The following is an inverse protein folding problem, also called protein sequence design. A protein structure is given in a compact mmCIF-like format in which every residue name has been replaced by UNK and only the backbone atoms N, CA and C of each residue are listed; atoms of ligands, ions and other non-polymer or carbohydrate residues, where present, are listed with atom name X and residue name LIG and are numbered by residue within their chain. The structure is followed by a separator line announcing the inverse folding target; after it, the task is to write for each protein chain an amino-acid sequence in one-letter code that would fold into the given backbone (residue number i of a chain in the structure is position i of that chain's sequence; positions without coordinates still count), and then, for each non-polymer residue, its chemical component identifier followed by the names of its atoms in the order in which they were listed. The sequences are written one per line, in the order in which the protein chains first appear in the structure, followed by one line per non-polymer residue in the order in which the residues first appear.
data_IF_504815798882
#
_entry.id   IF_504815798882
#
_cell.length_a   1.000
_cell.length_b   1.000
_cell.length_c   1.000
_cell.angle_alpha   90.00
_cell.angle_beta   90.00
_cell.angle_gamma   90.00
#
_symmetry.space_group_name_H-M   'P 1'
#
loop_
_entity.id
_entity.type
_entity.pdbx_description
1 polymer ?
#
# COMPACT_ATOMS: atom_id res chain seq x y z
N UNK A 1 -10.76 -13.49 13.13
CA UNK A 1 -9.38 -13.47 14.27
C UNK A 1 -9.75 -14.07 15.99
N UNK A 2 -10.43 -14.13 16.11
CA UNK A 2 -11.41 -15.11 16.83
C UNK A 2 -12.08 -16.01 16.59
N UNK A 3 -11.99 -17.06 16.59
CA UNK A 3 -12.35 -17.88 15.79
C UNK A 3 -12.79 -19.38 16.77
N UNK A 4 -14.18 -19.30 17.34
CA UNK A 4 -14.37 -20.19 18.19
C UNK A 4 -14.11 -21.60 18.31
N UNK A 5 -12.96 -21.98 18.99
CA UNK A 5 -12.21 -23.47 18.63
C UNK A 5 -11.11 -23.65 18.33
N UNK A 6 -10.30 -22.45 18.67
CA UNK A 6 -8.72 -22.55 18.44
C UNK A 6 -7.66 -21.84 19.58
N UNK A 7 -7.01 -21.75 20.15
CA UNK A 7 -6.20 -21.17 21.16
C UNK A 7 -5.93 -19.73 20.61
N UNK A 8 -6.44 -18.77 21.44
CA UNK A 8 -6.40 -17.05 21.50
C UNK A 8 -4.79 -16.98 20.62
N UNK A 9 -4.85 -16.63 19.56
CA UNK A 9 -3.97 -15.82 18.95
C UNK A 9 -3.55 -14.56 19.52
N UNK A 10 -4.30 -13.61 19.40
CA UNK A 10 -3.98 -11.95 20.44
C UNK A 10 -4.93 -12.27 21.73
N UNK A 11 -4.34 -11.96 23.08
CA UNK A 11 -5.40 -11.40 24.19
C UNK A 11 -6.53 -10.63 23.67
N UNK A 12 -7.48 -10.67 24.00
CA UNK A 12 -8.95 -9.59 23.73
C UNK A 12 -8.52 -8.35 24.31
N UNK A 13 -7.19 -8.29 25.61
CA UNK A 13 -6.83 -7.30 26.33
C UNK A 13 -5.59 -6.95 25.18
N UNK A 14 -5.29 -5.20 24.98
CA UNK A 14 -4.25 -4.99 24.61
C UNK A 14 -2.93 -5.41 25.70
N UNK A 15 -1.82 -5.88 24.74
CA UNK A 15 -0.49 -6.16 25.60
C UNK A 15 0.42 -5.32 24.32
N UNK A 16 1.26 -4.44 24.89
CA UNK A 16 2.20 -3.78 23.91
C UNK A 16 3.50 -4.50 23.55
N UNK A 17 3.32 -5.65 24.10
CA UNK A 17 4.49 -7.20 23.45
C UNK A 17 4.06 -7.88 22.19
N UNK A 18 2.49 -7.84 22.23
CA UNK A 18 2.36 -8.95 21.19
C UNK A 18 1.69 -8.16 19.91
N UNK A 19 1.97 -6.78 20.03
CA UNK A 19 1.71 -6.28 18.44
C UNK A 19 2.79 -5.16 18.43
N UNK A 20 3.21 -4.99 16.81
CA UNK A 20 4.06 -4.10 16.53
C UNK A 20 3.04 -3.50 15.21
N UNK A 21 2.38 -2.19 15.02
CA UNK A 21 1.92 -1.61 14.35
C UNK A 21 2.88 -0.51 13.79
N UNK A 22 3.19 -0.37 12.26
CA UNK A 22 3.94 0.41 11.71
C UNK A 22 3.05 1.10 10.56
N UNK A 23 2.61 2.56 10.71
CA UNK A 23 2.41 2.91 9.40
C UNK A 23 3.13 4.17 8.28
N UNK A 24 2.88 4.52 7.41
CA UNK A 24 3.89 5.44 6.37
C UNK A 24 3.21 6.82 7.66
N UNK A 25 4.06 7.77 7.08
CA UNK A 25 3.86 9.19 8.19
C UNK A 25 3.04 10.11 7.38
N UNK A 26 1.87 9.21 6.64
CA UNK A 26 0.73 10.23 6.01
C UNK A 26 -0.50 9.86 6.80
N UNK A 27 -1.48 11.29 7.39
CA UNK A 27 -2.57 11.15 7.98
C UNK A 27 -3.39 10.55 7.84
N UNK A 28 -3.81 10.12 6.41
CA UNK A 28 -4.93 8.44 5.92
C UNK A 28 -4.38 7.68 6.56
N UNK A 29 -3.39 7.11 6.42
CA UNK A 29 -2.95 5.69 6.29
C UNK A 29 -2.72 5.74 8.37
N UNK A 30 -2.21 6.59 9.40
CA UNK A 30 -1.69 6.71 10.73
C UNK A 30 -3.35 6.50 11.16
N UNK A 31 -3.98 7.81 10.41
CA UNK A 31 -6.37 7.40 10.76
C UNK A 31 -6.69 6.20 10.91
N UNK A 32 -6.25 5.38 9.43
CA UNK A 32 -6.64 4.30 9.65
C UNK A 32 -6.28 3.21 10.23
N UNK A 33 -4.90 3.16 10.39
CA UNK A 33 -4.03 2.44 11.64
C UNK A 33 -4.82 2.63 13.02
N UNK A 34 -5.13 3.89 13.52
CA UNK A 34 -5.80 4.02 14.50
C UNK A 34 -7.20 3.16 14.87
N UNK A 35 -8.40 3.77 13.53
CA UNK A 35 -9.58 2.89 13.47
C UNK A 35 -8.86 1.03 13.42
N UNK A 36 -8.78 0.76 12.96
CA UNK A 36 -8.27 -0.45 12.90
C UNK A 36 -8.04 -0.83 14.23
N UNK A 37 -7.09 -0.41 14.75
CA UNK A 37 -6.68 -0.59 16.04
C UNK A 37 -7.70 -0.10 17.48
N UNK A 38 -8.25 0.24 17.25
CA UNK A 38 -10.01 0.78 17.59
C UNK A 38 -11.11 -0.35 17.79
N UNK A 39 -10.85 -1.22 16.18
CA UNK A 39 -11.73 -2.35 16.54
C UNK A 39 -11.36 -3.45 16.77
N UNK A 40 -9.86 -4.00 17.12
CA UNK A 40 -9.28 -4.87 17.65
C UNK A 40 -9.06 -5.19 19.24
N UNK A 41 -9.41 -4.01 19.39
CA UNK A 41 -9.09 -3.90 20.73
C UNK A 41 -10.35 -2.86 21.50
N UNK A 42 -11.64 -3.69 21.33
CA UNK A 42 -12.62 -2.70 22.05
C UNK A 42 -12.82 -2.67 23.36
N UNK A 43 -11.89 -2.75 24.42
CA UNK A 43 -11.68 -2.56 25.56
C UNK A 43 -10.60 -1.94 26.33
N UNK A 44 -9.86 -1.71 25.22
CA UNK A 44 -8.47 0.11 25.28
C UNK A 44 -9.14 0.82 26.21
N UNK A 45 -8.63 1.14 27.20
CA UNK A 45 -9.02 1.98 28.78
C UNK A 45 -9.96 1.44 29.75
N UNK A 46 -10.90 0.40 29.30
CA UNK A 46 -11.74 -0.03 30.59
C UNK A 46 -11.21 -0.52 31.81
N UNK A 47 -9.92 -0.62 32.05
CA UNK A 47 -9.24 -0.39 33.58
C UNK A 47 -9.49 0.50 34.23
N UNK A 48 -9.79 0.34 35.84
CA UNK A 48 -9.90 1.24 36.60
C UNK A 48 -8.66 2.04 37.29
N UNK A 49 -8.05 2.87 36.63
CA UNK A 49 -7.47 4.18 36.95
C UNK A 49 -7.78 5.01 36.31
N UNK A 50 -7.50 6.29 36.82
CA UNK A 50 -7.56 7.96 36.10
C UNK A 50 -6.51 8.29 35.46
N UNK A 51 -6.39 8.45 34.25
CA UNK A 51 -5.54 9.41 33.62
C UNK A 51 -5.85 9.69 32.27
N UNK A 52 -5.87 10.64 31.86
CA UNK A 52 -6.42 11.55 31.04
C UNK A 52 -5.38 12.01 30.04
N UNK A 53 -5.30 11.04 28.75
CA UNK A 53 -4.35 11.46 27.59
C UNK A 53 -4.06 10.01 26.71
N UNK A 54 -3.55 9.17 27.35
CA UNK A 54 -2.95 8.24 27.08
C UNK A 54 -3.92 6.39 27.21
N UNK A 55 -5.05 6.98 27.42
CA UNK A 55 -6.26 5.74 27.60
C UNK A 55 -5.55 4.98 26.05
N UNK A 56 -6.05 4.13 25.40
CA UNK A 56 -6.78 3.36 24.35
C UNK A 56 -5.84 4.27 23.25
N UNK A 57 -4.95 3.95 23.04
CA UNK A 57 -3.90 4.15 21.93
C UNK A 57 -2.70 3.25 21.61
N UNK A 58 -2.71 2.21 20.84
CA UNK A 58 -1.78 1.56 20.45
C UNK A 58 -0.66 2.20 19.80
N UNK A 59 0.18 2.03 19.94
CA UNK A 59 1.57 2.79 19.75
C UNK A 59 1.74 2.54 17.79
N UNK A 60 1.57 3.54 17.38
CA UNK A 60 2.32 3.55 15.75
C UNK A 60 3.39 4.40 15.00
N UNK A 61 4.49 3.54 14.97
CA UNK A 61 5.53 3.32 14.57
C UNK A 61 5.45 4.20 12.89
N UNK A 62 5.85 4.98 12.77
CA UNK A 62 6.19 5.88 11.36
C UNK A 62 7.62 6.14 11.25
N UNK A 63 8.05 5.95 10.06
CA UNK A 63 9.53 6.67 9.40
C UNK A 63 9.12 8.17 8.51
N UNK A 64 10.02 9.28 8.26
CA UNK A 64 9.53 10.35 7.18
C UNK A 64 9.46 9.68 6.35
N UNK A 65 8.38 10.17 5.49
CA UNK A 65 7.65 9.59 4.01
C UNK A 65 8.56 9.27 3.22
N UNK A 66 9.93 10.29 3.00
CA UNK A 66 10.87 10.27 2.13
C UNK A 66 12.33 9.02 2.27
N UNK A 67 11.87 8.67 3.40
CA UNK A 67 12.89 7.93 4.42
C UNK A 67 12.45 6.35 4.78
N UNK A 68 11.97 6.59 4.03
CA UNK A 68 10.95 4.93 4.75
C UNK A 68 11.38 3.69 4.19
N UNK A 69 12.55 3.14 3.99
CA UNK A 69 12.97 2.24 2.90
C UNK A 69 11.91 0.51 2.90
N UNK A 70 10.55 0.38 3.79
CA UNK A 70 10.39 -0.18 3.44
C UNK A 70 8.54 0.38 2.77
N UNK A 71 8.31 1.20 2.92
CA UNK A 71 7.76 2.09 1.98
C UNK A 71 7.73 2.58 0.80
N UNK A 72 9.01 3.38 0.47
CA UNK A 72 9.66 4.21 -0.42
C UNK A 72 10.94 4.05 -0.92
N UNK A 73 11.23 2.54 -1.63
CA UNK A 73 12.21 2.37 -1.67
C UNK A 73 13.44 2.99 -2.68
N UNK A 74 14.47 3.06 -2.59
CA UNK A 74 14.82 4.18 -3.18
C UNK A 74 15.63 3.60 -4.17
N UNK A 75 15.45 3.58 -5.42
CA UNK A 75 16.61 2.77 -6.49
C UNK A 75 17.08 3.28 -8.02
N UNK A 76 17.84 4.42 -7.47
CA UNK A 76 17.97 5.18 -9.15
C UNK A 76 17.76 4.57 -10.62
N UNK A 77 18.50 2.95 -10.39
CA UNK A 77 17.68 2.23 -11.44
C UNK A 77 16.71 1.96 -11.71
N UNK A 78 15.43 2.41 -11.09
CA UNK A 78 14.45 2.17 -11.00
C UNK A 78 13.68 2.94 -12.02
N UNK A 79 13.92 4.20 -11.83
CA UNK A 79 13.25 5.11 -13.04
C UNK A 79 14.19 5.14 -14.30
N UNK A 80 14.92 4.89 -14.44
CA UNK A 80 15.56 4.79 -16.07
C UNK A 80 15.11 3.25 -16.39
N UNK A 81 15.01 1.98 -15.78
CA UNK A 81 14.25 0.62 -16.48
C UNK A 81 12.61 0.79 -16.45
N UNK A 82 11.82 1.41 -15.45
CA UNK A 82 10.80 2.04 -15.62
C UNK A 82 10.60 2.57 -16.94
N UNK A 83 11.42 3.78 -17.29
CA UNK A 83 11.11 4.51 -18.28
C UNK A 83 11.65 3.85 -19.94
N UNK A 84 12.42 2.66 -19.36
CA UNK A 84 12.38 1.66 -20.74
C UNK A 84 11.60 0.67 -21.16
N UNK A 85 11.01 0.47 -19.68
CA UNK A 85 9.62 0.10 -19.84
C UNK A 85 8.61 0.09 -20.54
N UNK A 86 8.39 1.75 -19.90
CA UNK A 86 6.77 2.66 -20.42
C UNK A 86 7.59 2.33 -22.40
N UNK A 87 8.16 2.95 -22.66
CA UNK A 87 8.45 3.25 -23.90
C UNK A 87 8.50 1.93 -24.62
N UNK A 88 8.74 0.87 -24.49
CA UNK A 88 8.34 -0.38 -25.18
C UNK A 88 7.32 -0.48 -25.73
N UNK A 89 6.41 0.08 -24.55
CA UNK A 89 5.15 -0.01 -25.16
C UNK A 89 4.23 1.23 -25.60
N UNK A 90 5.44 2.69 -26.32
CA UNK A 90 4.37 3.69 -26.43
C UNK A 90 3.67 3.93 -27.61
N UNK A 91 3.93 3.27 -28.98
CA UNK A 91 2.94 3.09 -30.00
C UNK A 91 1.91 2.20 -29.60
N UNK A 92 1.41 1.36 -28.67
CA UNK A 92 0.24 0.44 -28.48
C UNK A 92 -0.02 1.72 -27.38
N UNK A 93 0.34 2.37 -26.31
CA UNK A 93 -0.76 3.26 -25.48
C UNK A 93 -1.02 4.40 -25.48
N UNK A 94 -0.17 5.17 -26.73
CA UNK A 94 -0.68 6.16 -27.65
C UNK A 94 -1.75 5.73 -28.39
N UNK A 95 -2.38 4.76 -29.13
CA UNK A 95 -3.18 4.36 -29.96
C UNK A 95 -4.61 4.53 -28.88
N UNK A 96 -4.01 3.81 -27.98
CA UNK A 96 -5.11 3.79 -27.28
C UNK A 96 -5.45 4.60 -26.10
N UNK A 97 -4.62 5.84 -25.54
CA UNK A 97 -4.89 6.70 -25.07
C UNK A 97 -4.85 8.19 -25.19
N UNK A 98 -4.15 8.20 -26.82
CA UNK A 98 -3.87 9.67 -26.88
C UNK A 98 -4.44 10.73 -26.81
N UNK A 99 -6.03 10.02 -27.86
CA UNK A 99 -7.20 10.91 -27.72
C UNK A 99 -7.39 11.80 -26.22
N UNK A 100 -6.92 10.50 -25.08
CA UNK A 100 -7.58 11.26 -23.31
C UNK A 100 -6.66 12.34 -22.80
N UNK A 101 -5.19 12.19 -23.51
CA UNK A 101 -3.94 13.17 -23.46
C UNK A 101 -4.40 14.15 -24.14
N UNK A 102 -4.58 14.27 -25.29
CA UNK A 102 -5.04 15.59 -25.91
C UNK A 102 -6.36 16.07 -25.00
N UNK A 103 -7.48 15.26 -24.34
CA UNK A 103 -8.29 15.82 -24.20
C UNK A 103 -7.82 16.50 -23.10
N UNK A 104 -7.10 16.25 -22.11
CA UNK A 104 -6.86 16.34 -20.49
C UNK A 104 -5.96 17.83 -20.47
N UNK A 105 -5.17 17.35 -22.02
CA UNK A 105 -4.33 19.07 -22.22
C UNK A 105 -5.17 20.33 -22.49
N UNK A 106 -6.35 19.90 -23.62
CA UNK A 106 -7.04 20.64 -24.38
C UNK A 106 -7.95 21.33 -22.52
N UNK A 107 -8.44 20.77 -22.08
CA UNK A 107 -9.33 20.85 -21.02
C UNK A 107 -8.71 21.82 -19.57
N UNK A 108 -7.54 21.44 -19.24
CA UNK A 108 -7.05 21.74 -18.22
C UNK A 108 -5.37 22.29 -18.00
N UNK A 109 -5.15 21.99 -19.52
CA UNK A 109 -3.13 22.60 -20.04
C UNK A 109 -2.06 22.20 -19.16
N UNK A 110 -2.84 20.69 -18.68
CA UNK A 110 -2.11 19.80 -18.11
C UNK A 110 -1.19 18.90 -19.03
N UNK A 111 0.03 18.88 -19.47
CA UNK A 111 0.85 17.59 -20.00
C UNK A 111 1.35 16.86 -19.54
N UNK A 112 0.11 15.74 -19.46
CA UNK A 112 0.56 14.40 -19.20
C UNK A 112 1.38 13.24 -20.02
N UNK A 113 2.32 12.83 -19.47
CA UNK A 113 3.31 11.80 -19.99
C UNK A 113 2.77 10.32 -19.13
N UNK A 114 3.17 9.49 -20.22
CA UNK A 114 2.96 8.15 -19.73
C UNK A 114 3.76 7.15 -19.04
N UNK A 115 4.83 8.17 -18.55
CA UNK A 115 5.60 7.79 -17.07
C UNK A 115 5.07 8.88 -15.78
N UNK A 116 3.90 9.29 -16.04
CA UNK A 116 3.59 10.04 -14.53
C UNK A 116 1.98 9.39 -14.16
N UNK A 117 1.28 9.89 -13.46
CA UNK A 117 0.10 9.19 -12.36
C UNK A 117 -0.64 10.13 -12.38
N UNK A 118 -0.60 10.98 -13.49
CA UNK A 118 -1.30 11.84 -13.54
C UNK A 118 -2.69 11.75 -14.14
N UNK A 119 -3.05 10.23 -15.35
CA UNK A 119 -3.95 9.98 -15.34
C UNK A 119 -5.11 9.29 -13.64
N UNK A 120 -4.02 8.63 -13.43
CA UNK A 120 -4.82 8.21 -11.81
C UNK A 120 -4.80 9.33 -11.19
N UNK A 121 -4.48 10.39 -10.44
CA UNK A 121 -4.81 10.95 -9.88
C UNK A 121 -5.87 12.13 -10.27
N UNK A 122 -6.45 12.08 -11.83
CA UNK A 122 -7.47 12.76 -12.33
C UNK A 122 -8.54 11.51 -12.38
N UNK A 123 -8.24 10.47 -12.23
CA UNK A 123 -9.40 9.69 -12.57
C UNK A 123 -10.19 8.72 -10.62
N UNK A 124 -8.99 9.34 -9.88
CA UNK A 124 -9.57 9.45 -8.66
C UNK A 124 -10.16 10.54 -8.01
N UNK A 125 -9.68 11.33 -7.94
CA UNK A 125 -10.33 12.52 -7.85
C UNK A 125 -11.62 12.82 -8.67
N UNK A 126 -11.91 12.41 -9.52
CA UNK A 126 -13.40 12.73 -10.12
C UNK A 126 -14.05 11.46 -9.74
N UNK A 127 -13.76 10.32 -9.65
CA UNK A 127 -14.03 9.29 -8.94
C UNK A 127 -14.69 8.93 -7.98
N UNK A 128 -13.88 9.80 -6.99
CA UNK A 128 -14.67 10.51 -5.35
C UNK A 128 -15.70 11.76 -5.45
N UNK A 129 -15.49 12.69 -6.54
CA UNK A 129 -16.44 14.11 -6.54
C UNK A 129 -17.78 12.96 -7.02
N UNK A 130 -17.79 12.21 -8.16
CA UNK A 130 -18.84 11.81 -9.15
C UNK A 130 -19.64 10.72 -8.31
N UNK A 131 -18.67 9.40 -8.14
CA UNK A 131 -19.40 8.09 -7.97
C UNK A 131 -19.67 8.34 -6.46
N UNK A 132 -18.80 8.99 -5.66
CA UNK A 132 -18.59 8.79 -3.95
C UNK A 132 -20.22 9.79 -3.30
N UNK A 133 -19.25 11.07 -4.00
CA UNK A 133 -19.98 11.98 -3.33
C UNK A 133 -21.41 13.03 -4.23
N UNK A 134 -21.82 12.46 -5.10
CA UNK A 134 -22.60 12.69 -6.13
C UNK A 134 -22.19 14.67 -6.47
N UNK A 135 -21.14 14.69 -6.27
CA UNK A 135 -20.86 16.35 -6.62
C UNK A 135 -20.68 16.65 -8.23
N UNK A 136 -20.84 18.35 -8.46
CA UNK A 136 -20.54 18.48 -9.61
C UNK A 136 -19.43 18.42 -10.10
N UNK A 137 -18.88 17.60 -11.50
CA UNK A 137 -17.94 17.48 -12.16
C UNK A 137 -17.96 18.23 -13.63
N UNK A 138 -17.01 18.75 -14.09
CA UNK A 138 -16.65 19.48 -15.54
C UNK A 138 -17.81 18.52 -16.80
N UNK A 139 -18.26 19.19 -17.40
CA UNK A 139 -18.86 18.73 -18.42
C UNK A 139 -18.22 17.66 -19.56
N UNK A 140 -17.18 17.89 -19.73
CA UNK A 140 -16.38 17.13 -20.61
C UNK A 140 -16.10 15.32 -19.54
N UNK A 141 -16.45 15.03 -18.66
CA UNK A 141 -15.87 14.24 -17.55
C UNK A 141 -17.19 13.31 -18.03
N UNK A 142 -17.64 12.77 -19.37
CA UNK A 142 -18.50 11.95 -19.65
C UNK A 142 -17.97 10.45 -18.94
N UNK A 143 -18.83 9.63 -19.21
CA UNK A 143 -18.93 8.17 -18.65
C UNK A 143 -17.71 7.29 -19.35
N UNK A 144 -17.28 7.48 -20.66
CA UNK A 144 -16.47 7.20 -21.47
C UNK A 144 -15.14 7.93 -21.32
N UNK A 145 -14.76 8.98 -20.80
CA UNK A 145 -13.99 9.86 -20.16
C UNK A 145 -13.39 9.16 -18.86
N UNK A 146 -14.21 8.89 -18.02
CA UNK A 146 -14.33 8.18 -16.86
C UNK A 146 -13.65 6.49 -16.62
N UNK A 147 -14.44 5.62 -18.21
CA UNK A 147 -13.95 4.43 -18.32
C UNK A 147 -12.17 4.49 -19.01
N UNK A 148 -11.66 5.67 -19.89
CA UNK A 148 -10.76 5.62 -20.19
C UNK A 148 -9.82 5.89 -18.98
N UNK A 149 -10.16 7.15 -18.38
CA UNK A 149 -9.25 6.85 -17.35
C UNK A 149 -8.88 6.25 -16.45
N UNK A 150 -9.86 5.33 -15.98
CA UNK A 150 -9.90 4.21 -15.12
C UNK A 150 -8.79 2.98 -15.89
N UNK A 151 -9.24 2.84 -16.96
CA UNK A 151 -7.93 2.02 -17.93
C UNK A 151 -6.28 2.37 -18.23
N UNK A 152 -6.37 3.49 -18.41
CA UNK A 152 -4.78 4.08 -18.03
C UNK A 152 -4.47 3.98 -16.57
N UNK A 153 -4.54 4.06 -15.74
CA UNK A 153 -4.62 3.91 -14.27
C UNK A 153 -4.26 3.02 -14.45
N UNK A 154 -4.81 1.87 -14.31
CA UNK A 154 -4.99 0.06 -14.45
C UNK A 154 -3.55 0.07 -15.45
N UNK A 155 -3.30 0.26 -15.97
CA UNK A 155 -2.31 0.31 -17.21
C UNK A 155 -1.01 0.54 -16.39
N UNK A 156 -0.98 1.92 -15.77
CA UNK A 156 0.14 2.75 -15.03
C UNK A 156 0.33 1.85 -13.50
N UNK A 157 -0.61 1.49 -13.21
CA UNK A 157 -0.14 0.53 -11.65
C UNK A 157 0.65 -0.97 -12.37
N UNK A 158 -0.20 -1.21 -13.09
CA UNK A 158 0.23 -2.42 -13.94
C UNK A 158 1.91 -2.31 -14.12
N UNK A 159 2.11 -1.37 -14.98
CA UNK A 159 3.51 -1.14 -15.76
C UNK A 159 4.37 -0.92 -14.51
N UNK A 160 3.92 -0.28 -13.17
CA UNK A 160 4.76 0.26 -12.11
C UNK A 160 5.31 -0.51 -11.60
N UNK A 161 4.01 -2.20 -11.37
CA UNK A 161 4.85 -3.09 -10.72
C UNK A 161 4.93 -4.22 -11.38
N UNK A 162 5.65 -4.21 -12.71
CA UNK A 162 6.39 -4.52 -13.83
C UNK A 162 5.19 -5.75 -14.42
N UNK A 163 3.76 -5.35 -14.45
CA UNK A 163 3.12 -6.24 -14.72
C UNK A 163 2.25 -5.88 -15.71
N UNK A 164 2.78 -4.90 -16.76
CA UNK A 164 2.57 -4.80 -18.24
C UNK A 164 2.02 -5.85 -19.14
N UNK A 165 1.96 -5.58 -20.24
CA UNK A 165 1.90 -6.64 -21.02
C UNK A 165 3.00 -6.06 -22.36
N UNK A 166 4.34 -7.09 -22.28
CA UNK A 166 4.77 -8.23 -21.85
C UNK A 166 4.85 -7.70 -20.14
N UNK A 167 5.08 -8.82 -19.29
CA UNK A 167 5.49 -8.65 -17.61
C UNK A 167 7.19 -8.16 -17.90
N UNK A 168 7.84 -7.66 -16.60
CA UNK A 168 8.81 -7.23 -16.42
C UNK A 168 9.20 -7.93 -15.53
N UNK A 169 10.02 -9.04 -15.21
CA UNK A 169 10.52 -9.35 -13.81
C UNK A 169 12.08 -8.01 -13.49
N UNK A 170 12.65 -7.15 -13.88
CA UNK A 170 13.28 -6.59 -13.28
C UNK A 170 12.19 -5.57 -12.40
N UNK A 171 11.45 -5.41 -13.19
CA UNK A 171 10.93 -3.92 -12.19
C UNK A 171 10.44 -4.52 -11.56
N UNK A 172 9.41 -5.90 -11.14
CA UNK A 172 8.86 -6.67 -10.03
C UNK A 172 9.92 -6.63 -8.82
N UNK A 173 11.14 -7.18 -9.23
CA UNK A 173 12.23 -7.20 -8.19
C UNK A 173 12.61 -5.75 -7.83
N UNK A 174 12.11 -4.84 -8.31
CA UNK A 174 12.57 -3.37 -7.67
C UNK A 174 11.38 -2.83 -6.50
N UNK A 175 10.17 -4.29 -6.66
CA UNK A 175 9.14 -3.75 -5.61
C UNK A 175 8.96 -4.63 -4.51
N UNK A 176 9.88 -5.64 -4.54
CA UNK A 176 10.17 -6.38 -3.65
C UNK A 176 10.16 -5.80 -1.90
N UNK A 177 10.79 -4.60 -1.80
CA UNK A 177 10.95 -4.71 -0.57
C UNK A 177 10.24 -4.71 0.51
N UNK A 178 9.02 -4.82 0.84
CA UNK A 178 8.10 -5.12 0.89
C UNK A 178 7.72 -6.65 1.42
N UNK A 179 7.70 -7.18 0.71
CA UNK A 179 7.45 -8.95 0.95
C UNK A 179 9.01 -8.84 1.43
N UNK A 180 10.09 -8.96 1.23
CA UNK A 180 11.41 -9.20 1.85
C UNK A 180 11.60 -8.39 3.53
N UNK A 181 10.69 -7.66 3.89
CA UNK A 181 10.76 -6.87 5.27
C UNK A 181 9.71 -7.71 5.74
N UNK A 182 8.28 -8.61 5.61
CA UNK A 182 7.79 -9.44 5.76
C UNK A 182 8.65 -10.92 5.88
N UNK A 183 9.04 -11.17 5.60
CA UNK A 183 10.33 -12.44 4.94
C UNK A 183 11.09 -12.54 6.21
N UNK A 184 11.93 -11.78 6.12
CA UNK A 184 13.34 -11.07 7.51
C UNK A 184 12.21 -11.53 8.59
N UNK A 185 10.92 -10.25 9.15
CA UNK A 185 10.12 -10.67 10.39
C UNK A 185 9.91 -11.86 10.39
N UNK A 186 9.78 -12.79 9.87
CA UNK A 186 9.28 -14.38 9.21
C UNK A 186 10.29 -15.09 10.20
N UNK A 187 11.56 -14.72 9.70
CA UNK A 187 13.32 -15.30 9.86
C UNK A 187 13.69 -15.25 11.15
N UNK A 188 13.55 -13.87 11.61
CA UNK A 188 13.97 -12.79 12.55
C UNK A 188 13.16 -14.00 13.69
N UNK A 189 11.94 -14.24 13.84
CA UNK A 189 10.83 -14.46 14.94
C UNK A 189 11.17 -16.47 14.81
N UNK A 190 11.26 -16.87 13.99
CA UNK A 190 11.83 -18.60 13.90
C UNK A 190 12.95 -18.75 14.58
N UNK A 191 13.69 -17.54 13.57
CA UNK A 191 15.28 -18.13 14.84
C UNK A 191 15.20 -17.85 16.24
N UNK A 192 14.74 -16.57 16.21
CA UNK A 192 14.52 -16.40 18.41
C UNK A 192 13.72 -18.12 18.99
N UNK A 193 12.75 -18.04 18.24
CA UNK A 193 12.12 -19.52 18.42
C UNK A 193 13.02 -20.84 18.91
N UNK A 194 13.80 -20.73 18.01
CA UNK A 194 14.91 -22.30 17.77
C UNK A 194 15.91 -22.03 18.87
N UNK A 195 15.76 -20.78 19.43
CA UNK A 195 17.15 -20.81 20.16
C UNK A 195 16.71 -20.26 21.46
N UNK A 196 15.78 -20.89 22.59
CA UNK A 196 15.54 -19.95 23.19
C UNK A 196 16.29 -19.83 24.47
N UNK A 197 17.51 -20.43 24.81
CA UNK A 197 18.29 -20.66 26.12
C UNK A 197 19.18 -19.10 26.08
N UNK A 198 19.31 -18.82 25.28
CA UNK A 198 19.99 -17.39 25.28
C UNK A 198 19.46 -16.19 24.26
N UNK A 199 18.33 -15.46 24.84
CA UNK A 199 17.33 -14.29 24.14
C UNK A 199 18.53 -13.21 24.30
N UNK A 200 19.11 -12.66 23.06
CA UNK A 200 19.56 -11.73 23.17
C UNK A 200 18.48 -10.69 23.40
N UNK A 201 18.50 -9.48 22.94
CA UNK A 201 17.94 -7.94 23.42
C UNK A 201 16.38 -8.19 22.45
N UNK A 202 17.12 -8.50 20.67
CA UNK A 202 15.76 -8.73 19.65
C UNK A 202 15.12 -9.96 19.98
N UNK A 203 15.40 -10.98 20.54
CA UNK A 203 14.65 -12.16 20.72
C UNK A 203 14.04 -11.76 21.95
N UNK A 204 14.00 -10.70 23.11
CA UNK A 204 13.29 -10.92 24.10
C UNK A 204 12.02 -9.80 23.73
N UNK A 205 12.08 -9.21 22.65
CA UNK A 205 11.29 -8.27 21.68
C UNK A 205 10.35 -9.45 21.01
N UNK A 206 11.19 -9.64 19.99
CA UNK A 206 10.44 -11.06 19.64
C UNK A 206 9.38 -11.98 20.07
N UNK A 207 10.25 -12.22 20.97
CA UNK A 207 9.31 -13.61 21.74
C UNK A 207 8.05 -13.98 22.12
N UNK A 208 7.52 -12.85 22.72
CA UNK A 208 6.19 -12.27 22.98
C UNK A 208 5.36 -11.49 22.04
N UNK A 209 5.62 -10.91 20.55
CA UNK A 209 5.19 -10.38 19.69
C UNK A 209 4.39 -11.21 18.67
N UNK A 210 3.32 -11.24 18.25
CA UNK A 210 2.49 -12.36 17.38
C UNK A 210 2.14 -11.74 16.60
N UNK A 211 1.96 -10.30 16.45
CA UNK A 211 1.39 -9.70 15.06
C UNK A 211 2.23 -8.40 14.74
N UNK A 212 2.33 -8.81 13.50
CA UNK A 212 2.68 -6.95 12.37
C UNK A 212 1.92 -6.86 11.65
N UNK A 213 1.58 -5.70 12.31
CA UNK A 213 0.78 -4.43 11.17
C UNK A 213 1.28 -3.56 10.01
N UNK A 214 1.12 -3.39 8.84
CA UNK A 214 1.66 -2.38 8.23
C UNK A 214 0.26 -1.69 7.75
N UNK A 215 0.10 -0.30 7.84
CA UNK A 215 -1.11 0.23 7.08
C UNK A 215 0.04 1.26 6.18
N UNK A 216 -0.33 1.56 4.61
CA UNK A 216 0.16 2.01 3.81
C UNK A 216 -0.92 1.86 2.53
N UNK A 217 -0.18 1.68 1.42
CA UNK A 217 -1.46 2.43 0.44
C UNK A 217 -1.67 1.36 -0.43
N UNK A 218 -2.40 1.34 -1.77
CA UNK A 218 -2.93 0.36 -2.33
C UNK A 218 -1.28 -0.28 -3.43
N UNK A 219 -0.92 0.72 -3.56
CA UNK A 219 0.35 0.83 -4.22
C UNK A 219 1.32 -0.58 -3.78
N UNK A 220 1.27 -0.42 -2.21
CA UNK A 220 2.41 -1.21 -1.48
C UNK A 220 1.87 -2.65 -1.56
N UNK A 221 0.28 -2.65 -1.65
CA UNK A 221 -0.75 -3.92 -1.69
C UNK A 221 0.01 -4.48 -2.87
N UNK A 222 -0.12 -3.67 -3.98
CA UNK A 222 -0.14 -4.34 -5.21
C UNK A 222 1.39 -4.69 -5.53
N UNK A 223 2.47 -4.01 -4.91
CA UNK A 223 3.90 -4.25 -4.89
C UNK A 223 4.60 -5.76 -4.39
N UNK A 224 3.10 -5.81 -3.44
CA UNK A 224 3.90 -7.23 -2.59
C UNK A 224 2.84 -8.02 -3.09
N UNK A 225 1.58 -7.62 -4.06
CA UNK A 225 1.07 -8.86 -4.64
C UNK A 225 2.06 -9.03 -5.92
N UNK A 226 2.59 -8.20 -6.36
CA UNK A 226 3.50 -8.50 -7.95
C UNK A 226 4.52 -8.79 -7.66
N UNK A 227 5.21 -9.18 -6.66
CA UNK A 227 6.34 -9.83 -5.77
C UNK A 227 6.44 -11.30 -5.24
N UNK A 228 4.92 -11.53 -5.03
CA UNK A 228 4.39 -12.92 -4.77
C UNK A 228 3.92 -13.75 -6.11
N UNK A 229 4.30 -12.98 -7.50
CA UNK A 229 3.64 -13.59 -8.14
C UNK A 229 1.99 -13.73 -8.68
N UNK A 230 1.56 -12.75 -7.84
CA UNK A 230 -0.32 -13.05 -7.99
C UNK A 230 -0.56 -12.41 -9.06
N UNK A 231 -0.62 -12.68 -10.25
CA UNK A 231 -1.55 -11.93 -11.43
C UNK A 231 -2.79 -11.65 -10.78
N UNK A 232 -3.88 -12.44 -10.93
CA UNK A 232 -5.20 -12.18 -10.70
C UNK A 232 -5.79 -11.19 -10.16
N UNK A 233 -5.12 -10.72 -8.86
CA UNK A 233 -5.47 -10.40 -7.58
C UNK A 233 -4.86 -8.56 -7.49
N UNK A 234 -4.86 -8.24 -8.84
CA UNK A 234 -4.56 -6.75 -9.00
C UNK A 234 -5.40 -6.22 -9.46
N UNK A 235 -5.92 -4.89 -8.69
CA UNK A 235 -7.37 -4.19 -9.56
C UNK A 235 -6.58 -3.89 -10.89
N UNK A 236 -8.41 -4.13 -11.84
CA UNK A 236 -8.31 -4.06 -13.17
C UNK A 236 -8.39 -4.91 -14.16
N UNK A 237 -7.44 -6.23 -13.92
CA UNK A 237 -7.39 -7.48 -15.10
C UNK A 237 -8.85 -8.14 -15.12
N UNK A 238 -9.65 -7.76 -14.50
CA UNK A 238 -11.50 -8.21 -14.84
C UNK A 238 -12.01 -6.92 -15.70
#
# INVERSE_FOLDING_TARGET
MYASGNPIFLDPNYHEQEIFLRSTALPRAISSAQADMSGFFPNLGNGSLPAPSYRGRIPIHTFPVKTDPAFVPSCPNYDIKQQEYIDSMRSEVMRKFGHLIDLIYNKTGLNVTLNSFDPYNIYDLLHIQRDIYHLTVPDWVTPQVMYDLKQFSIWRISTMVGFGSPPSTEIVRFKGEMLKEILQRFEDKLACLQNPQTPDANCSFLGPLKFYAYSSHDTTVCSVLASLGSYPAIPGKD
#
